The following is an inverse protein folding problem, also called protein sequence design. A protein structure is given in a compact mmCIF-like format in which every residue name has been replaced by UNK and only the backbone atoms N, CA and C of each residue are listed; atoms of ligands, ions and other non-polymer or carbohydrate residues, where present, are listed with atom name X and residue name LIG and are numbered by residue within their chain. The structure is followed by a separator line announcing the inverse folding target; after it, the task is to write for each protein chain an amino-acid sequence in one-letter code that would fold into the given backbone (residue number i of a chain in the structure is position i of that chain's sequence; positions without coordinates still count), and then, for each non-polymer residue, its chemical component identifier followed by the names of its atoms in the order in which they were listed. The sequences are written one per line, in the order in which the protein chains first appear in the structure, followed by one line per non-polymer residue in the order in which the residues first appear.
data_IF_004700651472
#
_entry.id   IF_004700651472
#
_cell.length_a   1.000
_cell.length_b   1.000
_cell.length_c   1.000
_cell.angle_alpha   90.00
_cell.angle_beta   90.00
_cell.angle_gamma   90.00
#
_symmetry.space_group_name_H-M   'P 1'
#
loop_
_entity.id
_entity.type
_entity.pdbx_description
1 polymer ?
#
# COMPACT_ATOMS: atom_id res chain seq x y z
N UNK A 1 -1.80 -18.38 11.94
CA UNK A 1 -1.36 -18.04 10.80
C UNK A 1 -1.18 -16.37 10.66
N UNK A 2 0.01 -16.20 10.22
CA UNK A 2 0.31 -14.45 10.20
C UNK A 2 0.51 -14.25 8.94
N UNK A 3 -0.24 -13.25 8.46
CA UNK A 3 0.03 -13.15 7.19
C UNK A 3 1.01 -11.66 6.93
N UNK A 4 1.78 -11.38 5.88
CA UNK A 4 2.59 -9.88 5.85
C UNK A 4 2.48 -9.82 4.04
N UNK A 5 2.27 -8.38 3.87
CA UNK A 5 1.14 -7.62 2.91
C UNK A 5 1.41 -8.08 1.51
N UNK A 6 0.53 -7.84 0.62
CA UNK A 6 0.75 -6.70 -0.47
C UNK A 6 -0.94 -6.85 -1.06
N UNK A 7 -1.59 -5.60 -0.60
CA UNK A 7 -2.56 -4.91 -1.85
C UNK A 7 -2.32 -3.49 -1.34
N UNK A 8 -1.58 -2.53 -2.14
CA UNK A 8 -1.05 -1.68 -2.27
C UNK A 8 -2.03 -0.25 -2.90
N UNK A 9 -3.18 -1.17 -3.22
CA UNK A 9 -4.22 -0.08 -4.10
C UNK A 9 -4.79 0.99 -2.87
N UNK A 10 -5.41 0.68 -1.82
CA UNK A 10 -5.78 1.13 -0.71
C UNK A 10 -4.86 2.39 -0.06
N UNK A 11 -3.22 2.10 0.10
CA UNK A 11 -2.25 2.72 0.47
C UNK A 11 -2.16 3.98 -0.35
N UNK A 12 -1.82 3.29 -2.06
CA UNK A 12 -1.68 4.56 -3.13
C UNK A 12 -3.05 5.31 -3.12
N UNK A 13 -4.23 5.15 -3.24
CA UNK A 13 -5.20 5.73 -3.18
C UNK A 13 -5.89 6.74 -2.22
N UNK A 14 -5.37 6.01 -0.99
CA UNK A 14 -5.58 7.31 0.48
C UNK A 14 -4.05 8.01 0.10
N UNK A 15 -3.10 8.05 -0.50
CA UNK A 15 -1.80 8.82 -0.48
C UNK A 15 -2.58 10.00 -1.17
N UNK A 16 -2.37 9.18 -2.42
CA UNK A 16 -2.97 10.46 -3.48
C UNK A 16 -4.33 11.33 -3.49
N UNK A 17 -5.14 10.81 -2.28
CA UNK A 17 -6.23 11.77 -1.96
C UNK A 17 -5.70 12.53 -1.36
N UNK A 18 -5.13 11.70 -0.37
CA UNK A 18 -4.62 13.56 0.95
C UNK A 18 -3.77 14.47 -0.05
N UNK A 19 -2.63 14.15 -0.62
CA UNK A 19 -1.82 15.16 -1.74
C UNK A 19 -2.88 15.83 -2.82
N UNK A 20 -4.19 15.12 -3.00
CA UNK A 20 -5.16 16.16 -4.29
C UNK A 20 -5.72 16.92 -3.38
N UNK A 21 -6.15 17.15 -1.99
CA UNK A 21 -6.49 17.88 -1.22
C UNK A 21 -5.51 18.90 -0.26
N UNK A 22 -4.33 17.98 -0.35
CA UNK A 22 -3.13 18.84 0.48
C UNK A 22 -2.16 18.98 -0.26
N UNK A 23 -1.86 20.09 -1.28
CA UNK A 23 -0.92 19.97 -1.99
C UNK A 23 0.61 20.67 -1.83
N UNK A 24 0.89 21.19 0.08
CA UNK A 24 2.25 21.10 0.26
C UNK A 24 2.61 20.14 0.94
N UNK A 25 3.54 19.45 -0.15
CA UNK A 25 4.55 18.46 0.21
C UNK A 25 4.62 17.95 1.31
N UNK A 26 5.46 19.12 2.31
CA UNK A 26 5.96 19.23 3.48
C UNK A 26 4.63 18.57 4.64
N UNK A 27 3.55 18.93 4.16
CA UNK A 27 2.34 18.13 5.04
C UNK A 27 1.97 17.01 4.06
N UNK A 28 1.38 16.99 3.22
CA UNK A 28 0.90 15.44 2.67
C UNK A 28 1.41 14.38 2.44
N UNK A 29 3.13 14.26 2.34
CA UNK A 29 4.15 13.14 2.50
C UNK A 29 3.95 12.60 3.77
N UNK A 30 4.30 13.55 4.63
CA UNK A 30 4.18 12.72 6.11
C UNK A 30 2.74 12.41 6.53
N UNK A 31 1.70 13.03 5.98
CA UNK A 31 0.14 12.41 5.73
C UNK A 31 0.05 11.17 5.39
N UNK A 32 0.25 11.24 4.64
CA UNK A 32 0.44 10.43 3.46
C UNK A 32 1.29 8.83 4.09
N UNK A 33 2.29 9.08 4.62
CA UNK A 33 2.88 8.17 5.05
C UNK A 33 2.36 7.81 6.51
N UNK A 34 1.81 8.06 7.77
CA UNK A 34 0.74 8.08 8.35
C UNK A 34 -0.02 7.01 8.09
N UNK A 35 -0.68 7.64 6.77
CA UNK A 35 -2.16 6.83 6.88
C UNK A 35 -1.63 5.46 6.09
N UNK A 36 -0.53 5.37 5.80
CA UNK A 36 -0.01 3.84 6.12
C UNK A 36 -0.28 2.98 7.30
N UNK A 37 0.18 3.58 8.30
CA UNK A 37 -0.22 2.59 9.70
C UNK A 37 -1.46 2.75 9.93
N UNK A 38 -2.41 4.03 9.58
CA UNK A 38 -3.44 3.65 10.20
C UNK A 38 -4.18 2.52 9.46
N UNK A 39 -3.74 2.48 8.10
CA UNK A 39 -5.24 1.35 7.38
C UNK A 39 -4.34 0.01 7.98
N UNK A 40 -3.30 0.20 7.87
CA UNK A 40 -2.88 -1.23 8.54
C UNK A 40 -3.38 -1.78 10.13
N UNK A 41 -4.56 -0.98 10.62
CA UNK A 41 -5.40 -1.32 11.50
C UNK A 41 -6.87 -1.53 10.86
N UNK A 42 -7.49 -1.54 10.08
CA UNK A 42 -8.48 -1.79 9.49
C UNK A 42 -8.21 -3.58 8.84
N UNK A 43 -9.15 -3.77 9.55
CA UNK A 43 -9.44 -5.36 8.76
C UNK A 43 -9.29 -5.49 7.26
N UNK A 44 -8.41 -5.99 7.01
CA UNK A 44 -8.14 -6.31 5.90
C UNK A 44 -7.71 -7.33 5.49
N UNK A 45 -7.52 -8.11 4.13
CA UNK A 45 -6.80 -9.38 3.71
C UNK A 45 -5.68 -9.02 2.60
N UNK A 46 -4.87 -9.83 2.79
CA UNK A 46 -3.48 -10.12 2.56
C UNK A 46 -3.17 -11.43 1.60
N UNK A 47 -2.13 -11.97 0.69
CA UNK A 47 -1.48 -12.78 0.32
C UNK A 47 -0.69 -12.92 1.51
N UNK A 48 0.11 -14.33 2.31
CA UNK A 48 0.36 -14.62 3.80
C UNK A 48 2.15 -14.70 2.86
N UNK A 49 2.64 -13.64 2.17
CA UNK A 49 4.33 -13.52 1.56
C UNK A 49 4.66 -14.32 2.90
N UNK A 50 4.77 -13.94 4.38
CA UNK A 50 6.05 -14.01 5.10
C UNK A 50 5.91 -15.47 5.44
N UNK A 51 4.76 -15.94 5.66
CA UNK A 51 4.57 -17.39 5.92
C UNK A 51 4.96 -18.35 4.94
N UNK A 52 4.93 -18.05 3.55
CA UNK A 52 5.16 -18.64 2.29
C UNK A 52 6.71 -18.24 2.54
N UNK A 53 7.13 -17.48 2.33
CA UNK A 53 9.02 -17.44 2.73
C UNK A 53 9.72 -18.18 3.36
N UNK A 54 8.89 -18.02 4.66
CA UNK A 54 9.42 -19.17 5.28
C UNK A 54 9.27 -20.41 5.34
N UNK A 55 8.14 -20.63 4.44
CA UNK A 55 8.15 -22.65 4.74
C UNK A 55 8.93 -22.75 3.21
N UNK A 56 8.22 -22.12 2.58
CA UNK A 56 8.98 -22.19 1.20
C UNK A 56 10.25 -21.83 0.33
N UNK A 57 11.28 -20.75 1.08
CA UNK A 57 11.90 -19.91 0.72
C UNK A 57 11.92 -18.87 0.16
N UNK A 58 10.59 -18.59 -0.37
CA UNK A 58 9.75 -17.44 -1.13
C UNK A 58 8.48 -17.88 -1.35
N UNK A 59 7.92 -16.05 -2.03
CA UNK A 59 5.67 -16.52 -2.02
C UNK A 59 6.16 -17.66 -3.32
N UNK A 60 4.15 -17.82 -3.02
CA UNK A 60 3.82 -18.62 -4.11
C UNK A 60 3.42 -18.41 -5.88
N UNK A 61 3.69 -18.65 -6.35
CA UNK A 61 3.14 -18.60 -7.57
C UNK A 61 2.28 -17.74 -7.71
N UNK A 62 0.90 -17.94 -6.84
CA UNK A 62 -0.67 -17.61 -6.51
C UNK A 62 -0.13 -16.07 -6.15
N UNK A 63 0.54 -16.33 -4.90
CA UNK A 63 0.84 -15.02 -4.01
C UNK A 63 1.42 -13.64 -5.54
N UNK A 64 1.98 -14.34 -5.93
CA UNK A 64 3.62 -12.95 -6.67
C UNK A 64 2.49 -12.59 -7.72
N UNK A 65 1.28 -13.53 -8.39
CA UNK A 65 0.51 -12.76 -9.31
C UNK A 65 -0.81 -12.21 -8.70
N UNK A 66 -1.46 -12.08 -7.37
CA UNK A 66 -1.84 -11.39 -6.74
C UNK A 66 -1.37 -9.96 -6.27
N UNK A 67 0.33 -10.27 -6.21
CA UNK A 67 1.04 -8.76 -6.20
C UNK A 67 0.80 -7.70 -7.30
N UNK A 68 1.71 -8.65 -8.41
CA UNK A 68 1.58 -7.95 -9.52
C UNK A 68 0.38 -7.11 -10.02
N UNK A 69 -0.84 -7.76 -9.75
CA UNK A 69 -2.26 -6.84 -10.27
C UNK A 69 -2.30 -6.13 -9.43
N UNK A 70 -2.48 -6.06 -8.07
CA UNK A 70 -2.35 -5.35 -7.27
C UNK A 70 -1.59 -3.95 -7.35
N UNK A 71 -0.12 -4.12 -7.79
CA UNK A 71 0.65 -3.39 -7.92
C UNK A 71 0.47 -2.20 -9.32
N UNK A 72 -0.48 -3.33 -10.36
CA UNK A 72 -0.47 -2.83 -11.99
C UNK A 72 -1.59 -1.70 -11.38
N UNK A 73 -2.53 -2.49 -10.46
CA UNK A 73 -3.68 -1.10 -9.87
C UNK A 73 -3.12 -0.18 -9.51
N UNK A 74 -2.52 -0.22 -8.44
CA UNK A 74 -2.16 0.90 -7.76
C UNK A 74 -1.45 1.87 -8.41
N UNK A 75 -0.38 1.62 -9.17
CA UNK A 75 0.04 2.54 -10.16
C UNK A 75 -0.41 3.17 -11.50
N UNK A 76 -1.81 2.31 -11.47
CA UNK A 76 -2.78 2.49 -12.56
C UNK A 76 -3.71 4.12 -12.19
N UNK A 77 -4.56 3.56 -10.48
CA UNK A 77 -4.92 4.46 -10.08
C UNK A 77 -4.32 5.91 -9.43
N UNK A 78 -2.72 5.59 -9.07
CA UNK A 78 -2.09 6.95 -8.65
C UNK A 78 -1.94 8.05 -10.07
N UNK A 79 -1.03 7.25 -10.73
CA UNK A 79 -1.01 7.94 -11.97
C UNK A 79 -2.61 8.54 -12.92
N UNK A 80 -3.74 8.10 -12.66
CA UNK A 80 -4.90 8.05 -13.07
C UNK A 80 -5.30 9.46 -12.41
N UNK A 81 -5.02 9.61 -11.02
CA UNK A 81 -5.54 10.39 -9.82
C UNK A 81 -4.12 12.21 -10.36
N UNK A 82 -3.30 11.33 -10.12
CA UNK A 82 -2.03 12.46 -10.60
C UNK A 82 -2.86 13.18 -11.99
N UNK A 83 -3.33 12.59 -12.92
CA UNK A 83 -3.43 13.18 -14.24
C UNK A 83 -4.45 14.33 -14.20
N UNK A 84 -5.66 14.24 -12.98
CA UNK A 84 -6.42 14.95 -13.24
C UNK A 84 -6.30 16.70 -12.68
N UNK A 85 -4.77 16.82 -12.19
CA UNK A 85 -4.88 17.89 -11.84
C UNK A 85 -3.77 18.67 -13.00
N UNK A 86 -3.49 17.89 -14.20
CA UNK A 86 -2.70 18.64 -15.49
C UNK A 86 -3.52 19.92 -15.50
N UNK A 87 -2.72 20.78 -16.32
CA UNK A 87 -1.75 21.25 -16.39
C UNK A 87 -0.61 21.13 -15.23
N UNK A 88 -0.92 21.27 -14.47
CA UNK A 88 -0.06 22.00 -13.20
C UNK A 88 0.60 20.30 -12.55
N UNK A 89 1.72 20.62 -13.57
CA UNK A 89 2.48 19.07 -13.55
C UNK A 89 3.25 18.71 -11.72
N UNK A 90 3.52 20.37 -11.45
CA UNK A 90 4.47 19.86 -9.67
C UNK A 90 2.88 19.40 -8.90
N UNK A 91 1.64 19.81 -8.75
CA UNK A 91 0.62 18.84 -7.87
C UNK A 91 0.76 17.59 -8.74
N UNK A 92 0.77 17.28 -9.51
CA UNK A 92 0.69 15.89 -9.97
C UNK A 92 1.89 14.85 -9.69
N UNK A 93 3.19 15.46 -10.00
CA UNK A 93 3.89 15.02 -8.57
C UNK A 93 4.18 14.83 -7.06
N UNK A 94 3.39 15.94 -6.81
CA UNK A 94 3.26 15.86 -5.36
C UNK A 94 2.27 14.60 -4.82
N UNK A 95 1.43 13.89 -5.59
CA UNK A 95 0.13 13.43 -5.41
C UNK A 95 1.10 11.77 -5.67
N UNK A 96 1.84 11.90 -6.99
CA UNK A 96 2.42 10.22 -7.39
C UNK A 96 3.73 10.60 -6.22
N UNK A 97 4.27 11.23 -5.48
CA UNK A 97 5.15 11.00 -4.46
C UNK A 97 4.57 10.73 -3.34
N UNK A 98 3.04 11.17 -2.56
CA UNK A 98 2.36 10.60 -1.76
C UNK A 98 1.87 9.25 -1.93
N UNK A 99 1.17 8.87 -3.33
CA UNK A 99 1.35 7.75 -3.34
C UNK A 99 2.48 6.73 -3.38
N UNK A 100 3.28 7.28 -3.47
CA UNK A 100 5.04 6.05 -3.92
C UNK A 100 5.03 6.35 -1.82
N UNK A 101 4.68 7.10 -1.46
CA UNK A 101 5.40 7.07 0.37
C UNK A 101 4.13 7.03 1.10
N UNK A 102 3.05 6.47 0.98
CA UNK A 102 1.95 5.91 1.20
C UNK A 102 2.21 4.28 0.94
N UNK A 103 3.21 3.52 -0.07
CA UNK A 103 3.29 2.30 -0.02
C UNK A 103 4.40 2.15 -0.04
N UNK A 104 5.57 3.27 0.94
CA UNK A 104 6.72 3.00 0.98
C UNK A 104 7.30 1.87 2.17
N UNK A 105 6.49 1.79 2.95
CA UNK A 105 6.57 0.81 4.27
C UNK A 105 6.76 -0.39 3.44
N UNK A 106 5.76 -0.75 2.99
CA UNK A 106 5.73 -2.16 2.07
C UNK A 106 6.92 -2.67 0.91
N UNK A 107 7.32 -1.70 0.27
CA UNK A 107 7.93 -1.73 -0.85
C UNK A 107 9.45 -1.78 -0.26
N UNK A 108 9.89 -1.08 1.00
CA UNK A 108 11.03 -1.65 1.61
C UNK A 108 11.12 -3.38 1.92
N UNK A 109 10.18 -4.33 2.54
CA UNK A 109 10.02 -5.48 2.62
C UNK A 109 10.19 -6.18 0.96
N UNK A 110 9.66 -5.92 0.17
CA UNK A 110 9.54 -6.34 -1.32
C UNK A 110 11.08 -6.95 -1.47
N UNK A 111 12.42 -6.57 -1.03
CA UNK A 111 13.61 -7.41 -1.18
C UNK A 111 13.83 -7.82 -0.48
N UNK A 112 12.67 -8.43 0.73
CA UNK A 112 13.19 -9.63 1.38
C UNK A 112 12.42 -10.87 0.72
N UNK A 113 11.30 -10.85 0.30
CA UNK A 113 10.08 -11.87 -0.49
C UNK A 113 10.50 -11.64 -1.33
N UNK A 114 11.20 -11.19 -2.16
CA UNK A 114 11.16 -11.44 -4.17
C UNK A 114 12.58 -11.50 -4.65
N UNK A 115 13.63 -10.44 -3.85
CA UNK A 115 15.51 -10.72 -3.79
C UNK A 115 16.03 -11.70 -3.30
N UNK A 116 15.17 -12.38 -2.36
CA UNK A 116 16.22 -13.40 -1.04
C UNK A 116 17.17 -12.50 -0.15
N UNK A 117 16.81 -10.98 -0.23
CA UNK A 117 17.83 -10.55 0.77
C UNK A 117 17.41 -10.50 1.96
N UNK A 118 17.95 -11.42 3.05
CA UNK A 118 17.17 -11.63 3.93
C UNK A 118 18.48 -10.78 4.80
N UNK A 119 17.70 -9.72 5.35
CA UNK A 119 18.51 -8.79 6.09
C UNK A 119 17.91 -8.69 7.68
N UNK A 120 18.59 -8.70 8.98
CA UNK A 120 18.14 -8.94 9.82
C UNK A 120 16.99 -7.50 10.15
N UNK A 121 17.70 -6.10 9.82
CA UNK A 121 16.64 -5.26 10.00
C UNK A 121 15.50 -5.16 8.97
N UNK A 122 15.56 -5.50 7.60
CA UNK A 122 14.08 -5.80 7.07
C UNK A 122 12.76 -6.51 7.98
N UNK A 123 13.78 -7.82 8.49
CA UNK A 123 13.42 -8.53 9.34
C UNK A 123 12.52 -8.10 10.27
N UNK A 124 12.86 -7.28 11.37
CA UNK A 124 12.45 -6.72 12.14
C UNK A 124 11.39 -5.55 12.18
N UNK A 125 11.60 -4.89 10.64
CA UNK A 125 10.71 -3.93 10.09
C UNK A 125 9.55 -4.74 10.06
N UNK A 126 9.28 -5.47 9.24
CA UNK A 126 8.49 -6.47 8.88
C UNK A 126 7.33 -7.01 10.07
N UNK A 127 8.07 -7.55 10.93
CA UNK A 127 7.92 -8.09 12.37
C UNK A 127 7.14 -7.15 13.06
N UNK A 128 7.68 -5.62 12.93
CA UNK A 128 7.37 -4.24 13.13
C UNK A 128 5.29 -4.00 12.84
N UNK A 129 5.47 -3.81 11.15
CA UNK A 129 4.39 -3.82 10.68
C UNK A 129 3.81 -4.86 10.80
N UNK A 130 3.55 -6.18 10.71
CA UNK A 130 3.19 -7.27 11.16
C UNK A 130 2.18 -7.11 12.94
N UNK A 131 3.14 -6.30 13.67
CA UNK A 131 2.21 -6.28 15.03
C UNK A 131 0.97 -5.11 15.18
N UNK A 132 1.00 -4.18 14.43
CA UNK A 132 0.29 -3.23 13.69
C UNK A 132 -1.19 -4.07 12.67
N UNK A 133 -0.76 -4.57 11.96
CA UNK A 133 -1.67 -5.33 10.76
C UNK A 133 -3.00 -6.04 11.89
N UNK A 134 -4.29 -5.55 11.01
CA UNK A 134 -5.24 -6.08 11.48
C UNK A 134 -5.63 -7.21 10.58
N UNK A 135 -5.42 -8.58 10.05
CA UNK A 135 -6.13 -9.19 9.62
C UNK A 135 -7.29 -10.10 9.58
N UNK A 136 -7.93 -10.03 8.31
CA UNK A 136 -9.21 -10.49 8.35
C UNK A 136 -9.51 -11.72 7.25
N UNK A 137 -10.40 -12.25 7.21
CA UNK A 137 -10.73 -13.39 6.05
C UNK A 137 -11.01 -12.38 4.80
N UNK A 138 -10.95 -13.40 3.96
CA UNK A 138 -10.99 -12.55 2.13
C UNK A 138 -11.76 -11.88 1.97
N UNK A 139 -13.24 -12.41 2.31
CA UNK A 139 -14.43 -11.74 2.04
C UNK A 139 -14.40 -10.30 2.62
N UNK A 140 -14.34 -10.53 4.12
CA UNK A 140 -14.57 -9.10 4.75
C UNK A 140 -13.47 -8.23 4.62
N UNK A 141 -11.86 -8.87 4.64
CA UNK A 141 -10.85 -8.12 4.53
C UNK A 141 -10.78 -7.09 3.11
N UNK A 142 -11.19 -7.60 2.05
CA UNK A 142 -11.19 -7.28 0.06
C UNK A 142 -12.58 -6.56 0.58
N UNK A 143 -13.61 -6.23 1.82
CA UNK A 143 -15.23 -5.30 1.62
C UNK A 143 -14.60 -4.27 2.12
N UNK A 144 -13.84 -4.31 3.05
CA UNK A 144 -12.91 -3.10 3.85
C UNK A 144 -12.06 -2.54 2.90
N UNK A 145 -11.68 -2.98 2.15
CA UNK A 145 -10.59 -2.24 1.12
C UNK A 145 -11.13 -1.61 0.15
N UNK A 146 -12.54 -1.95 -0.46
CA UNK A 146 -13.38 -1.37 -1.64
C UNK A 146 -13.80 -0.36 -1.02
N UNK A 147 -14.11 -0.14 0.30
CA UNK A 147 -14.91 0.90 1.34
C UNK A 147 -14.38 2.08 1.73
N UNK A 148 -12.60 1.58 1.63
CA UNK A 148 -10.96 2.23 1.95
C UNK A 148 -11.37 3.32 0.26
N UNK A 149 -11.00 2.89 -0.83
CA UNK A 149 -10.83 2.94 -1.80
C UNK A 149 -11.84 3.56 -2.41
N UNK A 150 -13.10 3.31 -2.26
CA UNK A 150 -14.55 4.09 -2.51
C UNK A 150 -14.77 5.70 -1.79
N UNK A 151 -14.38 5.34 -0.48
CA UNK A 151 -14.30 6.92 0.69
C UNK A 151 -13.32 7.71 -0.04
N UNK A 152 -12.03 7.50 -0.53
CA UNK A 152 -11.20 7.92 -0.90
C UNK A 152 -11.81 8.79 -2.30
N UNK A 153 -11.74 7.84 -3.02
CA UNK A 153 -12.30 8.35 -4.38
C UNK A 153 -13.54 9.52 -4.27
N UNK A 154 -14.20 9.26 -3.49
CA UNK A 154 -15.82 10.26 -2.79
C UNK A 154 -14.55 11.56 -2.31
N UNK A 155 -14.05 11.15 -1.80
CA UNK A 155 -13.54 12.26 -1.11
C UNK A 155 -12.31 13.43 -1.97
N UNK A 156 -12.01 12.64 -2.84
CA UNK A 156 -11.26 13.41 -4.30
C UNK A 156 -12.12 14.25 -4.91
N UNK A 157 -13.28 13.91 -5.33
CA UNK A 157 -14.58 14.43 -5.76
C UNK A 157 -15.29 15.57 -5.06
N UNK A 158 -15.46 15.60 -3.87
CA UNK A 158 -15.85 16.27 -3.05
C UNK A 158 -15.77 17.57 -2.81
#
# INVERSE_FOLDING_TARGET
MIQATVLETPHVVVGAAIATKVANPALSLPLALASHFILEKIPHWNPHLNTETEKFGRPTTKSIKIVIVDVILALTAGSLIASRVLPNINHALIILAASFTAALPDIIEGPYFFLGLKNKTIKRWINLQKSIQSDASLIPGLFNQLITVAAALVWIIS
#
